data_IF_613978944730
#
_entry.id   IF_613978944730
#
_cell.length_a   1.000
_cell.length_b   1.000
_cell.length_c   1.000
_cell.angle_alpha   90.00
_cell.angle_beta   90.00
_cell.angle_gamma   90.00
#
_symmetry.space_group_name_H-M   'P 1'
#
loop_
_entity.id
_entity.type
_entity.pdbx_description
1 polymer ?
#
# COMPACT_ATOMS: atom_id res chain seq x y z
N UNK A 1 15.33 3.11 30.94
CA UNK A 1 13.70 3.31 30.75
C UNK A 1 14.00 2.24 29.43
N UNK A 2 13.12 1.72 29.98
CA UNK A 2 12.52 0.73 28.73
C UNK A 2 11.91 1.14 27.17
N UNK A 3 12.70 0.30 26.64
CA UNK A 3 12.44 0.98 24.98
C UNK A 3 11.23 0.83 24.14
N UNK A 4 10.17 0.43 24.72
CA UNK A 4 8.53 0.67 24.49
C UNK A 4 7.80 1.59 25.08
N UNK A 5 8.78 2.79 26.05
CA UNK A 5 8.07 3.39 26.21
C UNK A 5 8.02 5.05 25.69
N UNK A 6 9.05 5.14 24.85
CA UNK A 6 9.05 6.42 24.20
C UNK A 6 8.28 6.26 22.65
N UNK A 7 7.70 4.67 22.35
CA UNK A 7 7.18 5.16 21.66
C UNK A 7 5.31 5.05 21.40
N UNK A 8 5.12 4.72 22.94
CA UNK A 8 3.40 4.92 22.77
C UNK A 8 3.28 6.48 23.22
N UNK A 9 4.09 7.50 23.78
CA UNK A 9 3.45 8.71 23.82
C UNK A 9 3.70 9.54 22.42
N UNK A 10 3.76 9.49 21.14
CA UNK A 10 3.84 9.80 20.34
C UNK A 10 2.82 9.07 19.34
N UNK A 11 1.81 8.27 19.81
CA UNK A 11 1.19 7.62 18.78
C UNK A 11 -0.36 7.20 20.02
N UNK A 12 -1.17 7.51 20.98
CA UNK A 12 -1.61 6.90 22.12
C UNK A 12 -2.52 6.45 21.26
N UNK A 13 -3.16 5.27 21.75
CA UNK A 13 -3.94 4.37 21.39
C UNK A 13 -3.29 3.53 20.76
N UNK A 14 -2.26 3.68 19.86
CA UNK A 14 -1.37 2.72 18.65
C UNK A 14 -1.38 0.91 19.65
N UNK A 15 -1.12 0.14 19.37
CA UNK A 15 -0.36 -1.43 19.86
C UNK A 15 0.75 -1.59 19.52
N UNK A 16 1.57 -2.00 20.48
CA UNK A 16 3.52 -2.06 20.07
C UNK A 16 3.25 -3.04 19.01
N UNK A 17 2.40 -3.91 18.23
CA UNK A 17 2.16 -4.92 17.82
C UNK A 17 2.00 -3.97 16.03
N UNK A 18 1.30 -3.39 15.81
CA UNK A 18 1.31 -2.25 14.81
C UNK A 18 2.10 -1.52 14.78
N UNK A 19 2.96 -0.65 15.48
CA UNK A 19 4.51 -0.18 15.59
C UNK A 19 5.45 -1.40 15.14
N UNK A 20 5.17 -2.56 14.51
CA UNK A 20 6.70 -3.05 14.36
C UNK A 20 6.43 -3.67 13.01
N UNK A 21 7.49 -3.86 12.39
CA UNK A 21 7.32 -4.59 11.26
C UNK A 21 6.11 -6.09 11.14
N UNK A 22 6.05 -6.74 10.43
CA UNK A 22 5.43 -7.77 10.20
C UNK A 22 6.75 -9.07 10.60
N UNK A 23 6.53 -10.07 11.23
CA UNK A 23 7.20 -11.06 10.60
C UNK A 23 7.31 -11.27 9.48
N UNK A 24 8.60 -11.86 8.68
CA UNK A 24 9.05 -12.66 7.40
C UNK A 24 10.17 -13.78 7.18
N UNK A 25 9.95 -14.30 6.44
CA UNK A 25 10.90 -15.64 6.31
C UNK A 25 11.71 -15.66 5.08
N UNK A 26 12.77 -15.60 4.85
CA UNK A 26 13.47 -15.56 3.28
C UNK A 26 12.86 -16.31 2.51
N UNK A 27 12.70 -16.07 1.16
CA UNK A 27 12.02 -16.87 0.27
C UNK A 27 10.60 -16.09 0.14
N UNK A 28 10.27 -15.69 0.79
CA UNK A 28 8.73 -15.14 0.96
C UNK A 28 8.46 -14.47 0.16
N UNK A 29 7.36 -14.32 -0.62
CA UNK A 29 6.74 -12.78 -1.42
C UNK A 29 5.77 -12.09 -1.03
N UNK A 30 5.93 -11.23 -0.79
CA UNK A 30 5.18 -10.26 0.11
C UNK A 30 4.91 -8.80 -0.10
N UNK A 31 3.89 -8.45 -0.64
CA UNK A 31 3.02 -7.09 -0.85
C UNK A 31 3.30 -5.81 -0.32
N UNK A 32 3.60 -4.86 -0.23
CA UNK A 32 3.71 -3.87 0.26
C UNK A 32 2.54 -2.95 -0.77
N UNK A 33 1.19 -2.68 0.42
CA UNK A 33 0.26 -1.88 0.59
C UNK A 33 0.12 -0.79 1.17
N UNK A 34 0.34 0.50 0.83
CA UNK A 34 0.48 1.81 1.70
C UNK A 34 -0.55 2.65 1.47
N UNK A 35 -0.92 3.64 2.71
CA UNK A 35 -2.31 3.83 2.02
C UNK A 35 -2.62 5.07 3.76
N UNK A 36 -3.31 5.84 3.58
CA UNK A 36 -3.75 6.54 4.81
C UNK A 36 -5.16 5.89 5.16
N UNK A 37 -5.53 5.64 4.30
CA UNK A 37 -7.08 4.91 5.00
C UNK A 37 -7.82 5.24 5.35
N UNK A 38 -8.37 6.80 5.28
CA UNK A 38 -8.95 7.46 5.68
C UNK A 38 -10.60 7.99 5.25
N UNK A 39 -11.37 7.05 5.49
CA UNK A 39 -11.42 5.71 5.84
C UNK A 39 -11.17 4.74 5.01
N UNK A 40 -10.84 3.49 5.30
CA UNK A 40 -10.45 2.19 4.65
C UNK A 40 -11.96 1.99 4.07
N UNK A 41 -11.84 1.31 3.35
CA UNK A 41 -13.27 0.44 2.55
C UNK A 41 -13.15 -0.44 1.60
N UNK A 42 -14.15 -1.29 0.93
CA UNK A 42 -14.21 -2.37 0.42
C UNK A 42 -13.20 -2.34 -0.83
N UNK A 43 -13.22 -1.22 -1.44
CA UNK A 43 -12.19 -1.24 -2.70
C UNK A 43 -10.55 -1.14 -2.55
N UNK A 44 -10.41 -0.38 -0.93
CA UNK A 44 -8.92 -0.98 -0.81
C UNK A 44 -8.66 -2.55 -0.33
N UNK A 45 -10.08 -3.38 0.07
CA UNK A 45 -10.20 -5.17 0.42
C UNK A 45 -9.78 -5.46 -1.18
N UNK A 46 -10.34 -4.77 -1.85
CA UNK A 46 -10.30 -5.61 -3.13
C UNK A 46 -9.00 -5.42 -3.85
N UNK A 47 -8.27 -4.45 -4.09
CA UNK A 47 -6.89 -4.19 -4.06
C UNK A 47 -5.82 -5.33 -3.41
N UNK A 48 -6.31 -5.58 -2.15
CA UNK A 48 -5.40 -6.38 -1.49
C UNK A 48 -5.20 -7.57 -1.85
N UNK A 49 -6.92 -8.14 -2.12
CA UNK A 49 -7.65 -9.47 -2.74
C UNK A 49 -7.47 -9.72 -3.84
N UNK A 50 -6.97 -8.88 -4.86
CA UNK A 50 -6.52 -8.92 -6.08
C UNK A 50 -4.84 -9.24 -6.06
N UNK A 51 -4.13 -8.21 -5.30
CA UNK A 51 -3.00 -8.40 -5.15
C UNK A 51 -2.36 -9.80 -4.34
N UNK A 52 -3.35 -10.49 -3.55
CA UNK A 52 -3.04 -11.72 -2.98
C UNK A 52 -2.82 -12.74 -4.24
N UNK A 53 -4.11 -12.91 -4.13
CA UNK A 53 -4.41 -13.69 -5.56
C UNK A 53 -3.24 -13.70 -7.05
N UNK A 54 -3.28 -12.53 -7.53
CA UNK A 54 -2.77 -12.18 -9.01
C UNK A 54 -1.33 -12.29 -8.75
N UNK A 55 -0.62 -11.82 -7.51
CA UNK A 55 1.48 -11.87 -7.41
C UNK A 55 0.93 -13.40 -6.76
N UNK A 56 0.43 -14.06 -6.30
CA UNK A 56 1.05 -15.33 -5.42
C UNK A 56 1.42 -14.67 -4.15
N UNK A 57 1.06 -14.12 -3.72
CA UNK A 57 2.09 -13.58 -2.17
C UNK A 57 1.67 -14.79 -1.46
N UNK A 58 2.45 -14.70 -0.33
CA UNK A 58 3.03 -15.65 0.92
C UNK A 58 1.77 -15.28 2.01
N UNK A 59 2.15 -13.15 1.74
CA UNK A 59 1.77 -12.56 3.04
C UNK A 59 1.78 -11.02 2.07
N UNK A 60 1.03 -10.07 2.70
CA UNK A 60 0.16 -9.06 2.27
C UNK A 60 0.62 -7.60 3.73
N UNK A 61 1.38 -6.83 3.59
CA UNK A 61 1.57 -5.52 4.28
C UNK A 61 0.92 -4.55 3.95
N UNK A 62 0.04 -4.55 4.80
CA UNK A 62 -1.49 -3.23 4.96
C UNK A 62 -0.87 -2.30 5.63
N UNK A 63 -0.55 -1.14 5.12
CA UNK A 63 0.48 -0.58 5.83
C UNK A 63 -0.04 0.89 5.97
N UNK A 64 -0.69 1.12 7.48
CA UNK A 64 -1.10 2.26 7.47
C UNK A 64 -0.29 3.72 7.82
N UNK A 65 0.04 4.45 6.95
CA UNK A 65 0.56 5.38 6.96
C UNK A 65 -0.07 6.44 8.24
N UNK A 66 1.20 7.07 9.22
CA UNK A 66 0.94 7.93 10.00
C UNK A 66 0.55 9.46 9.77
N UNK A 67 0.82 9.40 8.37
CA UNK A 67 0.38 10.97 7.19
C UNK A 67 1.45 11.37 6.04
N UNK A 68 1.03 11.39 5.10
CA UNK A 68 1.44 11.78 3.89
C UNK A 68 1.93 13.10 4.19
N UNK A 69 2.88 13.92 3.80
CA UNK A 69 3.52 15.48 3.90
C UNK A 69 2.93 16.17 2.78
N UNK A 70 2.67 15.13 1.61
CA UNK A 70 1.74 15.77 -0.13
C UNK A 70 0.60 15.89 0.54
N UNK A 71 -0.43 15.56 1.46
CA UNK A 71 -1.88 15.29 1.49
C UNK A 71 -2.38 16.03 2.93
N UNK A 72 -3.14 17.00 2.32
CA UNK A 72 -4.41 17.76 4.11
C UNK A 72 -4.18 16.91 4.81
N UNK A 73 -3.30 17.19 5.91
CA UNK A 73 -3.45 16.59 7.36
C UNK A 73 -4.28 16.52 8.16
N UNK A 74 -4.73 18.37 7.73
CA UNK A 74 -6.30 18.35 9.13
C UNK A 74 -7.04 17.72 8.91
N UNK A 75 -7.76 17.03 7.92
CA UNK A 75 -8.44 16.21 7.81
C UNK A 75 -8.45 14.34 8.35
N UNK A 76 -7.02 14.51 8.83
CA UNK A 76 -6.80 12.53 8.93
C UNK A 76 -7.09 12.44 10.44
N UNK A 77 -8.17 11.25 10.38
CA UNK A 77 -8.46 10.41 11.76
C UNK A 77 -7.02 10.03 12.68
N UNK A 78 -7.37 10.10 13.45
CA UNK A 78 -6.48 9.51 14.72
C UNK A 78 -5.84 8.01 14.08
N UNK A 79 -4.29 8.10 14.16
CA UNK A 79 -3.62 6.77 13.84
C UNK A 79 -4.21 5.60 14.11
N UNK A 80 -4.44 5.10 15.68
CA UNK A 80 -5.38 4.20 16.21
C UNK A 80 -6.91 4.16 15.62
N UNK A 81 -7.20 5.18 15.43
CA UNK A 81 -8.76 4.72 14.72
C UNK A 81 -8.77 4.01 13.58
N UNK A 82 -8.11 4.78 12.44
CA UNK A 82 -7.91 4.35 11.49
C UNK A 82 -7.11 2.79 11.30
N UNK A 83 -6.46 2.42 12.03
CA UNK A 83 -5.63 1.50 12.12
C UNK A 83 -7.34 -0.31 12.60
N UNK A 84 -7.96 0.83 13.96
CA UNK A 84 -8.80 -0.42 14.34
C UNK A 84 -9.91 -0.65 13.16
N UNK A 85 -10.10 0.68 12.73
CA UNK A 85 -10.83 0.50 11.20
C UNK A 85 -10.52 -0.86 10.03
N UNK A 86 -8.99 -0.55 9.71
CA UNK A 86 -8.83 -1.33 9.42
C UNK A 86 -8.70 -3.27 9.24
N UNK A 87 -8.83 -3.17 10.25
CA UNK A 87 -8.85 -4.72 11.54
C UNK A 87 -10.19 -4.92 11.19
N UNK A 88 -11.36 -3.92 11.33
CA UNK A 88 -12.81 -4.55 10.95
C UNK A 88 -13.05 -4.50 10.10
N UNK A 89 -12.30 -4.49 8.86
CA UNK A 89 -12.38 -4.70 7.74
C UNK A 89 -12.10 -5.58 6.98
N UNK A 90 -10.82 -6.29 7.60
CA UNK A 90 -10.16 -7.16 7.00
C UNK A 90 -9.92 -8.53 7.55
N UNK A 91 -10.23 -9.90 7.28
CA UNK A 91 -9.97 -11.07 8.32
C UNK A 91 -9.14 -11.94 7.28
N UNK A 92 -8.59 -12.01 6.26
CA UNK A 92 -7.74 -12.69 5.89
C UNK A 92 -6.15 -13.04 6.42
N UNK A 93 -5.74 -14.20 6.95
CA UNK A 93 -4.58 -13.89 8.20
C UNK A 93 -3.39 -13.42 7.41
N UNK A 94 -3.18 -13.56 6.04
CA UNK A 94 -2.44 -12.89 5.54
C UNK A 94 -1.86 -11.95 5.12
N UNK A 95 -3.16 -10.99 5.45
CA UNK A 95 -3.24 -9.27 5.72
C UNK A 95 -2.40 -9.00 7.13
N UNK A 96 -1.38 -8.31 6.71
CA UNK A 96 -0.80 -8.07 8.44
C UNK A 96 -0.91 -6.43 8.82
N UNK A 97 -1.65 -5.79 9.09
CA UNK A 97 -1.53 -4.23 9.57
C UNK A 97 -0.90 -3.89 10.62
N UNK A 98 -0.02 -3.30 9.64
CA UNK A 98 0.94 -2.14 10.30
C UNK A 98 1.17 -1.06 10.22
N UNK A 99 1.61 -0.09 10.69
CA UNK A 99 1.97 1.23 11.02
C UNK A 99 3.30 1.48 11.38
N UNK A 100 4.53 0.73 11.34
CA UNK A 100 5.90 0.50 11.61
C UNK A 100 6.62 1.93 11.04
N UNK A 101 5.84 2.81 10.19
CA UNK A 101 6.45 3.75 9.69
C UNK A 101 6.57 4.86 11.02
N UNK A 102 5.60 5.07 11.93
CA UNK A 102 5.25 5.67 12.57
C UNK A 102 6.22 5.28 13.60
N UNK A 103 6.78 4.20 14.15
CA UNK A 103 8.01 3.72 15.21
C UNK A 103 9.45 4.26 14.50
N UNK A 104 9.14 4.54 13.10
CA UNK A 104 10.79 5.05 12.54
C UNK A 104 10.60 6.63 12.58
N UNK A 105 9.60 7.11 12.47
CA UNK A 105 9.48 8.33 12.20
C UNK A 105 9.42 8.75 10.34
N UNK A 106 9.19 7.85 10.02
CA UNK A 106 9.36 7.86 8.41
C UNK A 106 8.17 8.65 7.71
N UNK A 107 8.13 9.21 6.93
CA UNK A 107 7.00 10.02 6.31
C UNK A 107 7.05 10.02 4.22
N UNK A 108 8.11 9.32 3.72
CA UNK A 108 8.46 9.08 2.94
C UNK A 108 8.25 7.87 1.81
N UNK A 109 7.66 7.26 0.90
CA UNK A 109 7.84 5.97 0.60
C UNK A 109 9.16 5.35 0.32
N UNK A 110 10.08 6.47 -0.53
CA UNK A 110 11.53 6.14 -0.95
C UNK A 110 12.23 5.20 0.53
N UNK A 111 12.03 6.19 1.44
CA UNK A 111 12.83 5.56 2.89
C UNK A 111 11.85 4.50 3.78
N UNK A 112 10.72 4.06 3.56
CA UNK A 112 9.98 3.11 4.05
C UNK A 112 10.15 1.95 3.42
N UNK A 113 10.83 2.10 1.71
CA UNK A 113 10.84 0.71 0.90
C UNK A 113 12.66 0.26 0.99
N UNK A 114 13.31 1.27 1.32
CA UNK A 114 14.96 1.12 1.82
C UNK A 114 15.14 0.42 3.16
N UNK A 115 14.62 1.30 4.32
CA UNK A 115 14.11 0.28 5.42
C UNK A 115 13.92 -1.40 5.49
N UNK A 116 12.74 -1.42 4.32
CA UNK A 116 12.46 -2.86 4.73
C UNK A 116 13.32 -3.17 3.63
N UNK A 117 13.80 -2.99 2.58
CA UNK A 117 14.55 -3.57 1.83
C UNK A 117 16.13 -4.48 2.68
N UNK A 118 16.74 -3.26 3.34
CA UNK A 118 17.74 -3.06 4.43
C UNK A 118 16.97 -4.28 5.76
N UNK A 119 16.19 -4.09 6.27
CA UNK A 119 16.00 -4.84 7.42
C UNK A 119 15.32 -6.46 6.83
N UNK A 120 15.15 -7.03 5.70
CA UNK A 120 14.33 -8.05 5.49
C UNK A 120 15.00 -8.83 4.22
N UNK A 121 16.60 -9.17 4.13
CA UNK A 121 17.21 -9.87 3.24
C UNK A 121 17.04 -10.82 2.60
N UNK A 122 16.98 -11.17 1.38
CA UNK A 122 16.56 -12.40 0.68
C UNK A 122 14.42 -12.45 1.59
N UNK A 123 14.29 -11.57 0.97
CA UNK A 123 12.39 -11.36 1.12
C UNK A 123 12.13 -10.98 -0.26
N UNK A 124 11.20 -11.47 -0.96
CA UNK A 124 11.08 -10.91 -2.45
C UNK A 124 9.45 -9.64 -2.31
N UNK A 125 10.01 -8.44 -2.41
CA UNK A 125 8.65 -7.73 -2.42
C UNK A 125 8.54 -7.20 -3.45
N UNK A 126 6.95 -6.58 -3.75
CA UNK A 126 6.45 -6.06 -4.20
C UNK A 126 5.51 -5.13 -4.04
N UNK A 127 5.61 -3.72 -4.20
CA UNK A 127 5.32 -2.51 -4.52
C UNK A 127 3.53 -2.43 -4.56
N UNK A 128 2.63 -2.42 -4.35
CA UNK A 128 1.24 -2.21 -4.28
C UNK A 128 0.57 -0.87 -4.70
N UNK A 129 0.24 -0.89 -5.48
CA UNK A 129 -0.77 0.92 -5.58
C UNK A 129 -1.60 0.12 -6.63
N UNK A 130 -3.24 1.30 -5.98
CA UNK A 130 -4.18 1.71 -7.18
C UNK A 130 -3.50 2.37 -8.52
N UNK A 131 -4.25 2.43 -9.61
CA UNK A 131 -4.31 3.11 -11.09
C UNK A 131 -4.38 4.71 -10.37
N UNK A 132 -5.21 5.20 -9.18
CA UNK A 132 -5.57 6.52 -8.55
C UNK A 132 -4.29 7.09 -8.31
N UNK A 133 -3.40 6.22 -7.80
CA UNK A 133 -1.97 6.73 -7.46
C UNK A 133 -0.91 6.78 -8.48
N UNK A 134 -1.03 5.85 -9.14
CA UNK A 134 -0.52 5.83 -10.69
C UNK A 134 0.09 7.76 -11.52
N UNK A 135 -1.19 8.58 -11.09
CA UNK A 135 -1.64 9.44 -12.09
C UNK A 135 -0.49 10.68 -11.45
N UNK A 136 -0.06 10.56 -10.23
CA UNK A 136 0.31 11.73 -9.31
C UNK A 136 1.74 11.13 -8.83
N UNK A 137 2.19 9.57 -8.72
CA UNK A 137 3.05 8.95 -8.97
C UNK A 137 4.61 9.67 -8.79
N UNK A 138 4.78 10.38 -9.89
CA UNK A 138 6.12 11.08 -10.63
C UNK A 138 6.35 12.38 -9.65
N UNK A 139 5.48 12.74 -9.00
CA UNK A 139 5.01 13.88 -7.91
C UNK A 139 5.70 13.71 -6.41
N UNK A 140 5.88 12.00 -6.34
CA UNK A 140 6.40 11.38 -4.64
C UNK A 140 7.81 11.88 -5.08
N UNK A 141 8.25 11.85 -3.42
CA UNK A 141 9.38 12.15 -3.40
C UNK A 141 10.28 11.08 -3.52
N UNK A 142 11.43 11.49 -4.66
CA UNK A 142 12.38 10.45 -5.10
C UNK A 142 11.70 9.41 -5.25
N UNK A 143 10.63 9.42 -6.71
CA UNK A 143 9.55 8.52 -7.00
C UNK A 143 10.64 7.32 -8.19
N UNK A 144 12.06 7.99 -8.57
CA UNK A 144 12.61 6.60 -9.38
C UNK A 144 13.42 6.17 -8.36
N UNK A 145 13.41 6.33 -7.21
CA UNK A 145 13.87 5.25 -6.22
C UNK A 145 13.51 4.57 -5.61
N UNK A 146 11.97 5.00 -5.52
CA UNK A 146 11.10 3.98 -5.52
C UNK A 146 10.66 2.88 -6.55
N UNK A 147 10.49 3.60 -7.49
CA UNK A 147 10.56 2.48 -8.83
C UNK A 147 11.49 1.14 -9.06
N UNK A 148 12.96 2.13 -8.75
CA UNK A 148 14.07 0.80 -8.41
C UNK A 148 14.35 0.29 -7.40
N UNK A 149 13.44 0.42 -6.67
CA UNK A 149 13.83 -0.33 -5.02
C UNK A 149 13.08 -1.96 -5.12
N UNK A 150 11.77 -1.72 -5.68
CA UNK A 150 11.16 -3.34 -6.17
C UNK A 150 10.16 -3.05 -6.88
N UNK A 151 9.91 -4.46 -7.14
CA UNK A 151 8.53 -4.33 -8.70
C UNK A 151 7.43 -3.40 -7.92
N UNK A 152 6.75 -3.18 -8.97
CA UNK A 152 5.48 -2.15 -8.93
C UNK A 152 4.02 -2.82 -9.17
N UNK A 153 3.05 -3.22 -8.70
CA UNK A 153 1.96 -3.74 -9.13
C UNK A 153 0.80 -2.59 -8.89
N UNK A 154 0.04 -2.17 -10.42
CA UNK A 154 -0.67 -1.06 -10.08
C UNK A 154 -1.98 -2.23 -10.41
N UNK A 155 -3.27 -1.74 -9.67
CA UNK A 155 -4.22 -2.59 -9.75
C UNK A 155 -5.54 -1.42 -10.26
N UNK A 156 -5.84 -1.91 -10.87
CA UNK A 156 -6.74 -0.97 -11.82
C UNK A 156 -7.94 -0.35 -10.64
N UNK A 157 -8.67 0.12 -11.21
CA UNK A 157 -9.67 0.91 -10.39
C UNK A 157 -10.80 1.52 -11.59
N UNK A 158 -11.92 1.96 -11.42
CA UNK A 158 -13.19 2.45 -12.34
C UNK A 158 -12.74 3.95 -12.48
N UNK A 159 -13.18 4.36 -13.15
CA UNK A 159 -12.63 6.01 -13.62
C UNK A 159 -10.59 6.12 -14.06
N UNK A 160 -9.59 5.13 -13.71
CA UNK A 160 -8.47 5.26 -14.05
C UNK A 160 -7.41 4.63 -14.81
N UNK A 161 -8.64 3.67 -15.67
CA UNK A 161 -7.90 3.02 -17.22
C UNK A 161 -7.38 3.49 -17.97
N UNK A 162 -7.20 5.12 -18.49
CA UNK A 162 -6.92 5.58 -19.26
C UNK A 162 -5.90 6.48 -18.37
N UNK A 163 -5.84 6.56 -16.91
CA UNK A 163 -4.49 7.45 -16.93
C UNK A 163 -3.79 6.88 -16.49
N UNK A 164 -3.56 5.64 -17.08
CA UNK A 164 -2.34 4.28 -16.45
C UNK A 164 -0.92 5.14 -18.24
N UNK A 165 -2.00 4.84 -19.56
CA UNK A 165 -1.30 5.31 -20.63
C UNK A 165 -0.64 6.46 -20.29
N UNK A 166 -0.94 7.35 -19.94
CA UNK A 166 -0.91 8.57 -20.15
C UNK A 166 0.22 9.03 -19.03
N UNK A 167 0.66 8.27 -18.14
CA UNK A 167 1.43 8.65 -16.38
C UNK A 167 2.96 8.58 -16.82
N UNK A 168 3.19 9.31 -16.13
CA UNK A 168 4.58 9.63 -16.86
C UNK A 168 5.89 8.66 -16.08
N UNK A 169 5.06 7.51 -15.02
CA UNK A 169 5.53 6.37 -14.57
C UNK A 169 5.82 5.58 -15.71
N UNK A 170 5.04 5.01 -16.51
CA UNK A 170 4.66 4.31 -16.74
C UNK A 170 5.59 4.33 -18.36
N UNK A 171 5.35 5.55 -18.96
CA UNK A 171 6.06 6.05 -20.23
C UNK A 171 7.45 6.57 -19.73
N UNK A 172 8.09 6.76 -18.41
CA UNK A 172 9.60 6.91 -17.97
C UNK A 172 10.30 5.10 -18.08
N UNK A 173 9.41 4.10 -17.59
CA UNK A 173 9.74 2.66 -17.24
C UNK A 173 9.39 2.07 -18.41
N UNK A 174 9.06 2.03 -19.57
CA UNK A 174 7.64 1.50 -20.64
C UNK A 174 8.56 0.16 -20.81
N UNK A 175 10.07 0.26 -20.83
CA UNK A 175 10.76 -1.09 -21.14
C UNK A 175 10.95 -1.62 -20.02
N UNK A 176 10.15 -1.81 -19.05
CA UNK A 176 10.44 -2.98 -17.92
C UNK A 176 8.75 -3.27 -17.43
N UNK A 177 8.04 -2.62 -18.53
CA UNK A 177 6.56 -3.37 -17.90
C UNK A 177 6.71 -5.03 -18.61
N UNK A 178 5.99 -5.84 -17.53
CA UNK A 178 5.59 -7.00 -17.46
C UNK A 178 4.37 -7.66 -17.76
N UNK A 179 4.36 -8.33 -18.20
CA UNK A 179 2.29 -8.96 -18.98
C UNK A 179 1.71 -9.10 -17.43
N UNK A 180 0.27 -8.75 -17.63
CA UNK A 180 -0.44 -9.21 -16.72
C UNK A 180 -0.60 -10.36 -16.08
N UNK A 181 -0.17 -11.17 -17.36
CA UNK A 181 -0.01 -13.13 -17.33
C UNK A 181 1.15 -13.30 -16.80
N UNK A 182 2.01 -12.86 -16.57
CA UNK A 182 3.41 -12.60 -15.76
C UNK A 182 3.33 -12.30 -14.17
N UNK A 183 2.21 -11.62 -14.16
CA UNK A 183 1.89 -11.18 -12.14
C UNK A 183 2.39 -11.87 -11.29
N UNK A 184 2.44 -13.20 -11.92
CA UNK A 184 3.00 -14.43 -10.62
C UNK A 184 4.33 -14.06 -10.27
N UNK A 185 5.25 -13.86 -11.32
CA UNK A 185 6.89 -13.68 -10.69
C UNK A 185 6.83 -12.63 -10.75
N UNK A 186 6.17 -11.48 -11.00
CA UNK A 186 6.65 -10.30 -10.78
C UNK A 186 7.78 -9.65 -9.11
N UNK A 187 7.14 -10.44 -8.29
CA UNK A 187 8.06 -10.16 -7.11
C UNK A 187 9.44 -10.52 -7.32
N UNK A 188 9.65 -11.32 -7.88
CA UNK A 188 11.31 -12.04 -7.77
C UNK A 188 11.92 -11.24 -9.33
N UNK A 189 11.20 -10.61 -9.78
CA UNK A 189 12.09 -9.75 -11.16
C UNK A 189 12.89 -8.76 -10.34
N UNK A 190 13.60 -8.53 -10.93
CA UNK A 190 14.91 -7.58 -11.02
C UNK A 190 13.68 -5.81 -10.63
N UNK A 191 13.95 -4.99 -10.26
CA UNK A 191 13.42 -3.96 -10.27
C UNK A 191 14.20 -2.87 -11.39
N UNK A 192 13.95 -2.28 -12.28
CA UNK A 192 12.80 -1.67 -12.24
C UNK A 192 11.67 -2.96 -12.90
N UNK A 193 10.72 -3.59 -12.63
CA UNK A 193 9.61 -4.08 -13.39
C UNK A 193 8.32 -3.55 -12.94
N UNK A 194 7.35 -3.71 -13.62
CA UNK A 194 6.35 -3.52 -13.05
C UNK A 194 5.08 -3.89 -14.13
N UNK A 195 3.78 -4.04 -13.66
CA UNK A 195 2.56 -5.08 -14.02
C UNK A 195 1.38 -4.04 -13.76
N UNK A 196 0.46 -4.06 -14.87
CA UNK A 196 -0.68 -3.26 -14.37
C UNK A 196 -1.74 -4.42 -14.49
N UNK A 197 -2.61 -4.54 -13.35
CA UNK A 197 -3.43 -6.02 -13.10
C UNK A 197 -4.93 -5.22 -13.38
N UNK A 198 -5.84 -5.82 -14.60
CA UNK A 198 -7.27 -5.17 -14.38
C UNK A 198 -7.68 -5.93 -13.45
N UNK A 199 -8.85 -5.38 -12.62
CA UNK A 199 -9.62 -5.86 -11.90
C UNK A 199 -11.03 -5.69 -11.35
N UNK A 200 -11.63 -6.32 -10.90
CA UNK A 200 -13.20 -6.11 -11.29
C UNK A 200 -13.63 -4.66 -10.40
N UNK A 201 -15.00 -3.77 -10.92
CA UNK A 201 -14.89 -2.19 -11.11
C UNK A 201 -15.75 -2.51 -9.44
N UNK A 202 -14.98 -1.49 -8.38
CA UNK A 202 -15.47 -0.87 -7.38
C UNK A 202 -15.72 0.27 -7.15
N UNK A 203 -16.56 1.39 -7.23
CA UNK A 203 -16.92 2.68 -7.24
C UNK A 203 -16.43 3.45 -5.88
N UNK A 204 -16.18 2.65 -5.20
CA UNK A 204 -16.06 3.32 -3.69
C UNK A 204 -14.61 4.29 -3.31
N UNK A 205 -14.76 5.44 -2.82
CA UNK A 205 -13.40 6.08 -2.42
C UNK A 205 -13.68 6.77 -1.35
N UNK A 206 -12.46 6.86 -0.24
CA UNK A 206 -12.43 7.35 0.69
C UNK A 206 -13.01 9.11 1.17
N UNK A 207 -12.73 9.49 -0.19
CA UNK A 207 -13.34 10.70 -0.15
C UNK A 207 -14.62 11.25 -0.29
N UNK A 208 -15.31 9.80 -1.31
CA UNK A 208 -16.85 10.63 -1.15
C UNK A 208 -17.19 9.91 -0.30
N UNK A 209 -16.56 9.25 0.78
CA UNK A 209 -17.45 8.23 2.05
C UNK A 209 -17.36 10.05 2.82
N UNK A 210 -16.10 10.28 3.37
CA UNK A 210 -16.03 11.57 4.06
C UNK A 210 -16.99 12.50 3.69
N UNK A 211 -17.60 12.85 2.54
CA UNK A 211 -18.44 13.86 2.43
C UNK A 211 -19.87 13.18 1.92
N UNK A 212 -20.44 12.25 2.56
CA UNK A 212 -21.37 11.50 2.32
C UNK A 212 -22.28 11.43 1.32
N UNK A 213 -21.76 11.52 0.34
CA UNK A 213 -21.95 11.16 -1.18
C UNK A 213 -22.19 9.64 -2.07
N UNK A 214 -22.16 9.09 -0.99
CA UNK A 214 -22.14 7.62 -1.47
C UNK A 214 -23.79 6.73 -1.02
N UNK A 215 -24.59 6.52 -1.90
CA UNK A 215 -25.46 5.95 -2.02
C UNK A 215 -25.23 4.36 -1.24
N UNK A 216 -25.19 4.07 -0.24
CA UNK A 216 -25.15 2.61 -0.45
C UNK A 216 -26.16 1.61 -0.96
N UNK A 217 -26.09 0.63 -1.94
CA UNK A 217 -27.39 -0.33 -2.08
C UNK A 217 -27.05 -1.12 -0.90
N UNK A 218 -28.68 -1.01 -0.03
CA UNK A 218 -28.93 -1.95 0.95
C UNK A 218 -29.56 -2.72 -0.04
N UNK A 219 -28.35 -3.68 0.01
CA UNK A 219 -29.35 -5.15 -0.23
C UNK A 219 -30.46 -5.37 0.37
N UNK A 220 -31.74 -5.07 0.13
CA UNK A 220 -32.41 -5.94 0.57
C UNK A 220 -32.76 -7.37 0.51
#
# INVERSE_FOLDING_TARGET
MKPGQALQTSFPGVSEAHLRMPFVEKGMTVGLFGGSFNPPHAGHALVAEIALRRLKLDQLWWMVTPGNPLKDTRRLAPLAQRLALCEALLHDPRIKITAFEAAYHIRYTADTLALIKARNPGVNFVWIMGADNLADFHRWQRWHKIALTFPIAVIDRPGSTLAFLSSRMAKTFDYARVDEADAPILARSKAPAWTFIHGPRSLLSSTAIRNGTQSGSRKT
#
